data_IF_867269570941
#
_entry.id   IF_867269570941
#
_cell.length_a   1.000
_cell.length_b   1.000
_cell.length_c   1.000
_cell.angle_alpha   90.00
_cell.angle_beta   90.00
_cell.angle_gamma   90.00
#
_symmetry.space_group_name_H-M   'P 1'
#
loop_
_entity.id
_entity.type
_entity.pdbx_description
1 polymer ?
#
# COMPACT_ATOMS: atom_id res chain seq x y z
N UNK A 1 11.17 -16.34 -23.32
CA UNK A 1 10.30 -16.40 -22.33
C UNK A 1 10.84 -16.04 -21.28
N UNK A 2 11.17 -15.08 -20.56
CA UNK A 2 12.09 -14.85 -19.74
C UNK A 2 12.11 -13.64 -18.83
N UNK A 3 11.47 -14.13 -17.32
CA UNK A 3 11.37 -13.29 -15.94
C UNK A 3 11.32 -12.10 -16.04
N UNK A 4 10.52 -11.96 -15.77
CA UNK A 4 10.45 -10.74 -14.53
C UNK A 4 9.48 -10.61 -13.19
N UNK A 5 9.93 -11.55 -12.64
CA UNK A 5 9.26 -12.04 -11.08
C UNK A 5 10.42 -11.86 -10.25
N UNK A 6 10.79 -10.52 -10.11
CA UNK A 6 11.76 -9.87 -9.03
C UNK A 6 10.42 -9.88 -7.54
N UNK A 7 10.51 -10.50 -6.84
CA UNK A 7 9.72 -10.80 -6.00
C UNK A 7 9.82 -9.15 -5.09
N UNK A 8 8.45 -8.73 -5.20
CA UNK A 8 8.52 -7.26 -4.54
C UNK A 8 8.37 -7.30 -3.54
N UNK A 9 8.12 -8.14 -2.90
CA UNK A 9 7.95 -8.04 -1.25
C UNK A 9 9.93 -7.72 -0.56
N UNK A 10 10.74 -8.81 -1.37
CA UNK A 10 11.96 -8.51 -0.96
C UNK A 10 12.42 -7.08 -1.76
N UNK A 11 12.06 -6.64 -2.25
CA UNK A 11 12.50 -5.24 -2.78
C UNK A 11 11.70 -4.07 -1.72
N UNK A 12 10.58 -4.10 -1.55
CA UNK A 12 9.78 -3.33 -0.17
C UNK A 12 10.74 -3.61 0.99
N UNK A 13 11.16 -5.34 1.23
CA UNK A 13 11.76 -5.14 2.48
C UNK A 13 13.09 -4.72 2.55
N UNK A 14 13.30 -4.87 1.80
CA UNK A 14 15.46 -4.28 1.70
C UNK A 14 15.25 -2.70 1.51
N UNK A 15 14.39 -1.68 1.23
CA UNK A 15 13.92 -0.48 1.27
C UNK A 15 12.98 -0.07 2.31
N UNK A 16 12.62 -0.65 3.01
CA UNK A 16 11.33 -0.15 3.84
C UNK A 16 11.90 -0.44 5.51
N UNK A 17 13.34 -1.06 5.60
CA UNK A 17 13.65 -1.80 6.52
C UNK A 17 12.58 -1.78 7.74
N UNK A 18 11.79 -2.61 7.65
CA UNK A 18 10.47 -2.32 8.66
C UNK A 18 10.51 -3.33 10.08
N UNK A 19 12.11 -3.34 10.35
CA UNK A 19 12.42 -3.99 11.80
C UNK A 19 12.28 -2.25 13.05
N UNK A 20 12.38 -0.93 12.31
CA UNK A 20 12.70 0.34 13.20
C UNK A 20 11.95 0.95 12.97
N UNK A 21 10.43 0.61 13.59
CA UNK A 21 9.25 1.60 13.94
C UNK A 21 9.85 2.31 15.28
N UNK A 22 10.66 3.43 14.91
CA UNK A 22 10.67 4.56 15.87
C UNK A 22 11.75 5.73 15.22
N UNK A 23 11.47 6.29 14.11
CA UNK A 23 12.45 6.81 13.75
C UNK A 23 12.47 8.23 13.22
N UNK A 24 12.53 9.22 13.22
CA UNK A 24 11.97 10.56 13.06
C UNK A 24 12.06 11.16 11.43
N UNK A 25 12.29 10.54 10.49
CA UNK A 25 12.58 10.57 9.30
C UNK A 25 11.30 10.58 7.90
N UNK A 26 10.29 10.74 9.00
CA UNK A 26 8.68 10.84 7.61
C UNK A 26 9.19 12.15 6.72
N UNK A 27 10.20 12.95 7.02
CA UNK A 27 10.44 14.19 6.04
C UNK A 27 11.17 14.01 5.35
N UNK A 28 11.98 12.64 5.23
CA UNK A 28 13.22 12.44 3.53
C UNK A 28 12.55 11.31 3.05
N UNK A 29 10.95 11.10 3.02
CA UNK A 29 10.89 9.66 2.30
C UNK A 29 9.46 10.41 1.25
N UNK A 30 9.50 11.49 0.90
CA UNK A 30 8.99 12.39 -0.43
C UNK A 30 10.09 11.80 -1.86
N UNK A 31 11.17 11.29 -1.52
CA UNK A 31 12.08 11.39 -2.90
C UNK A 31 12.26 9.49 -2.74
N UNK A 32 11.87 8.62 -2.36
CA UNK A 32 12.27 7.26 -2.45
C UNK A 32 11.49 6.52 -3.18
N UNK A 33 10.75 6.52 -4.27
CA UNK A 33 10.21 5.94 -4.45
C UNK A 33 8.84 6.92 -6.17
N UNK A 34 9.79 7.50 -6.66
CA UNK A 34 9.40 7.73 -8.40
C UNK A 34 9.75 6.45 -9.09
N UNK A 35 9.02 5.08 -8.50
CA UNK A 35 9.25 4.46 -9.63
C UNK A 35 8.27 5.04 -10.76
N UNK A 36 8.54 4.88 -11.89
CA UNK A 36 8.18 5.50 -13.42
C UNK A 36 6.19 5.34 -13.18
N UNK A 37 6.01 6.48 -12.74
CA UNK A 37 4.80 6.56 -12.90
C UNK A 37 3.61 5.94 -11.39
N UNK A 38 4.66 5.99 -10.19
CA UNK A 38 3.70 5.17 -9.17
C UNK A 38 4.30 6.06 -8.07
N UNK A 39 2.96 6.06 -7.56
CA UNK A 39 3.47 6.80 -6.06
C UNK A 39 2.38 6.20 -4.85
N UNK A 40 2.99 6.89 -3.72
CA UNK A 40 2.54 5.75 -2.54
C UNK A 40 1.64 7.44 -1.61
N UNK A 41 1.30 6.30 -0.22
CA UNK A 41 0.28 7.28 0.59
C UNK A 41 0.20 6.51 1.83
N UNK A 42 0.27 7.01 3.04
CA UNK A 42 0.09 6.10 4.77
C UNK A 42 -1.20 7.18 4.72
N UNK A 43 -2.38 6.10 5.08
CA UNK A 43 -3.54 6.44 5.47
C UNK A 43 -3.92 6.04 7.15
N UNK A 44 -4.52 6.48 8.06
CA UNK A 44 -5.30 6.08 8.98
C UNK A 44 -7.06 6.28 8.33
N UNK A 45 -7.51 5.42 8.18
CA UNK A 45 -8.91 5.11 8.47
C UNK A 45 -9.98 4.92 9.40
N UNK A 46 -10.47 6.12 10.11
CA UNK A 46 -11.34 6.36 11.52
C UNK A 46 -12.88 5.52 11.16
N UNK A 47 -12.82 5.46 10.35
CA UNK A 47 -14.11 4.56 9.57
C UNK A 47 -13.95 4.02 8.42
N UNK A 48 -15.22 3.21 8.61
CA UNK A 48 -15.10 2.45 6.82
C UNK A 48 -15.53 2.87 5.95
N UNK A 49 -14.55 3.00 5.36
CA UNK A 49 -14.43 4.12 3.69
C UNK A 49 -14.02 3.01 2.40
N UNK A 50 -14.76 3.22 1.69
CA UNK A 50 -14.60 3.25 -0.02
C UNK A 50 -13.09 3.32 -0.23
N UNK A 51 -12.71 2.59 -0.90
CA UNK A 51 -10.98 2.72 -1.62
C UNK A 51 -11.38 2.93 -3.03
N UNK A 52 -10.96 4.20 -3.27
CA UNK A 52 -11.66 4.80 -4.61
C UNK A 52 -9.97 4.27 -5.54
N UNK A 53 -9.97 3.34 -6.53
CA UNK A 53 -9.41 2.40 -7.24
C UNK A 53 -9.22 2.68 -8.73
N UNK A 54 -9.63 3.74 -9.28
CA UNK A 54 -9.90 4.31 -10.43
C UNK A 54 -9.40 3.09 -11.89
N UNK A 55 -7.89 2.73 -11.78
CA UNK A 55 -7.22 2.68 -12.61
C UNK A 55 -7.12 0.46 -12.12
N UNK A 56 -7.73 0.43 -11.29
CA UNK A 56 -7.78 -1.22 -10.84
C UNK A 56 -6.36 -1.94 -10.53
N UNK A 57 -5.46 -1.20 -10.42
CA UNK A 57 -4.03 -1.01 -9.99
C UNK A 57 -3.46 -0.75 -8.44
N UNK A 58 -3.70 -1.29 -7.80
CA UNK A 58 -3.07 -0.41 -6.29
C UNK A 58 -2.46 -1.89 -5.47
N UNK A 59 -1.69 -1.41 -5.02
CA UNK A 59 -1.32 -2.35 -3.75
C UNK A 59 -1.44 -1.49 -2.98
N UNK A 60 -1.85 -2.95 -1.65
CA UNK A 60 -2.02 -2.15 0.20
C UNK A 60 -1.65 -2.68 1.08
N UNK A 61 -0.64 -2.30 2.00
CA UNK A 61 -0.42 -3.15 3.27
C UNK A 61 -0.60 -2.56 4.21
N UNK A 62 -1.20 -3.32 5.18
CA UNK A 62 -1.81 -3.04 5.97
C UNK A 62 -0.56 -2.78 7.31
N UNK A 63 -0.75 -1.83 8.28
CA UNK A 63 -0.04 -1.65 9.46
C UNK A 63 -0.93 -1.60 10.54
N UNK A 64 -1.74 -2.24 10.72
CA UNK A 64 -2.74 -2.39 11.81
C UNK A 64 -2.94 -3.91 11.62
N UNK A 65 -3.40 -4.19 12.59
CA UNK A 65 -4.12 -6.07 13.10
C UNK A 65 -5.57 -5.13 12.69
N UNK A 66 -6.06 -6.46 11.90
CA UNK A 66 -7.75 -6.23 11.80
C UNK A 66 -7.93 -5.71 10.31
N UNK A 67 -7.06 -5.69 9.85
CA UNK A 67 -7.39 -4.64 8.47
C UNK A 67 -8.03 -5.54 7.75
N UNK A 68 -9.46 -5.31 7.02
CA UNK A 68 -10.84 -6.19 6.46
C UNK A 68 -10.71 -5.35 5.28
N UNK A 69 -10.78 -5.79 4.16
CA UNK A 69 -11.14 -5.14 2.63
C UNK A 69 -12.31 -6.17 2.49
N UNK A 70 -14.01 -5.25 1.79
CA UNK A 70 -15.03 -6.02 1.65
C UNK A 70 -15.41 -5.51 0.18
N UNK A 71 -15.06 -6.12 -0.53
CA UNK A 71 -14.67 -7.72 -1.08
C UNK A 71 -13.59 -7.90 -0.69
N UNK A 72 -12.98 -8.90 -0.11
CA UNK A 72 -11.53 -9.05 0.00
C UNK A 72 -11.04 -9.83 1.34
N UNK A 73 -11.60 -9.84 2.76
CA UNK A 73 -11.53 -10.11 3.72
C UNK A 73 -10.67 -9.90 4.28
N UNK A 74 -9.73 -10.51 5.07
CA UNK A 74 -8.96 -9.64 6.35
C UNK A 74 -7.39 -9.82 5.65
N UNK A 75 -6.61 -9.14 5.76
CA UNK A 75 -5.35 -8.63 5.14
C UNK A 75 -4.55 -8.51 6.21
N UNK A 76 -3.52 -10.01 6.40
CA UNK A 76 -2.53 -9.78 7.22
C UNK A 76 -1.38 -8.41 7.41
N UNK A 77 -1.28 -7.93 8.76
CA UNK A 77 -0.69 -6.55 8.84
C UNK A 77 1.02 -7.08 8.67
N UNK A 78 1.77 -5.94 7.43
CA UNK A 78 2.98 -6.18 6.99
C UNK A 78 2.84 -7.10 6.07
N UNK A 79 1.76 -7.58 5.66
CA UNK A 79 1.52 -8.08 4.47
C UNK A 79 1.03 -7.33 3.36
N UNK A 80 1.46 -7.68 1.97
CA UNK A 80 0.53 -6.94 0.91
C UNK A 80 -0.78 -7.75 -0.22
N UNK A 81 -1.49 -6.71 -0.47
CA UNK A 81 -2.71 -7.48 -1.20
C UNK A 81 -2.85 -6.79 -2.43
N UNK A 82 -2.88 -7.20 -3.72
CA UNK A 82 -2.86 -6.19 -5.12
C UNK A 82 -4.85 -6.59 -5.18
N UNK A 83 -4.73 -5.06 -5.58
CA UNK A 83 -6.23 -4.70 -5.55
C UNK A 83 -6.65 -4.18 -7.20
N UNK A 84 -7.49 -4.58 -7.46
CA UNK A 84 -7.87 -4.44 -9.13
C UNK A 84 -9.66 -4.16 -8.47
N UNK A 85 -10.41 -3.94 -7.65
CA UNK A 85 -11.70 -3.49 -7.56
C UNK A 85 -11.71 -2.56 -6.28
N UNK A 86 -12.31 -1.82 -6.72
CA UNK A 86 -13.17 -0.79 -5.17
C UNK A 86 -13.40 -1.24 -3.80
N UNK A 87 -12.58 -1.85 -3.03
CA UNK A 87 -13.01 -2.49 -1.84
C UNK A 87 -13.84 -1.34 -0.60
N UNK A 88 -14.18 -2.01 0.12
CA UNK A 88 -14.31 -1.09 1.19
C UNK A 88 -13.13 -1.33 2.69
N UNK A 89 -12.53 -0.51 2.78
CA UNK A 89 -11.83 -0.70 3.85
C UNK A 89 -12.16 -1.06 5.50
N UNK A 90 -11.68 -1.37 6.63
CA UNK A 90 -12.58 -1.49 7.74
C UNK A 90 -12.20 -0.14 8.49
N UNK A 91 -12.52 0.43 9.42
CA UNK A 91 -12.45 1.04 10.37
C UNK A 91 -11.29 0.84 11.04
N UNK A 92 -10.70 2.11 11.81
CA UNK A 92 -8.91 1.56 12.36
C UNK A 92 -7.71 1.15 12.23
N UNK A 93 -8.11 1.19 10.58
CA UNK A 93 -7.27 0.23 9.96
C UNK A 93 -6.07 1.36 9.44
N UNK A 94 -4.57 0.99 9.57
CA UNK A 94 -3.50 1.78 9.08
C UNK A 94 -3.08 1.20 8.37
N UNK A 95 -2.95 2.36 6.59
CA UNK A 95 -2.21 1.40 5.27
C UNK A 95 -1.35 2.25 4.69
N UNK A 96 -0.63 1.65 4.17
CA UNK A 96 -0.12 2.44 3.06
C UNK A 96 -0.66 1.84 1.73
N UNK A 97 -0.72 2.69 0.85
CA UNK A 97 -1.40 2.64 -0.74
C UNK A 97 0.03 2.69 -1.52
N UNK A 98 0.05 1.94 -2.73
CA UNK A 98 0.62 2.39 -3.33
C UNK A 98 -0.21 2.15 -5.24
N UNK A 99 -0.34 2.88 -5.40
CA UNK A 99 -0.87 3.22 -7.12
C UNK A 99 0.00 4.55 -7.98
N UNK A 100 -0.29 3.69 -9.37
CA UNK A 100 0.17 5.23 -10.29
C UNK A 100 -0.62 6.07 -10.20
N UNK A 101 0.52 7.04 -10.36
CA UNK A 101 -0.08 8.63 -10.28
C UNK A 101 -1.44 9.03 -11.54
N UNK A 102 -2.28 9.56 -11.03
CA UNK A 102 -2.92 9.97 -11.43
C UNK A 102 -2.67 10.48 -13.27
N UNK A 103 -3.19 9.62 -14.32
CA UNK A 103 -2.62 10.30 -15.73
C UNK A 103 -3.31 11.86 -15.90
N UNK A 104 -2.95 12.61 -15.83
CA UNK A 104 -2.97 14.26 -15.74
C UNK A 104 -3.83 14.14 -17.61
N UNK A 105 -4.79 14.15 -17.23
CA UNK A 105 -5.32 14.22 -18.92
C UNK A 105 -4.76 15.93 -19.64
#
# INVERSE_FOLDING_TARGET
MTSCSENWYQVLKRHWNLERYGDPYASKRHELIKLQGWGWNLKHFSGSTPLINNDKRMYLVPLSKGTVLTPGGTVTEGSYAYITNTPTISSNSTVIFIAPFPKTA
#
